data_IF_221560519686
#
_entry.id   IF_221560519686
#
_cell.length_a   1.000
_cell.length_b   1.000
_cell.length_c   1.000
_cell.angle_alpha   90.00
_cell.angle_beta   90.00
_cell.angle_gamma   90.00
#
_symmetry.space_group_name_H-M   'P 1'
#
loop_
_entity.id
_entity.type
_entity.pdbx_description
1 polymer ?
#
# COMPACT_ATOMS: atom_id res chain seq x y z
N UNK A 1 14.32 11.20 27.66
CA UNK A 1 15.32 10.14 26.79
C UNK A 1 15.86 10.73 25.32
N UNK A 2 14.81 10.39 24.18
CA UNK A 2 15.25 10.79 23.71
C UNK A 2 16.08 11.83 23.27
N UNK A 3 15.94 13.01 23.52
CA UNK A 3 17.14 14.05 22.91
C UNK A 3 18.31 14.17 24.31
N UNK A 4 18.66 13.24 25.10
CA UNK A 4 19.55 12.83 25.51
C UNK A 4 20.62 11.89 24.86
N UNK A 5 19.55 11.36 24.17
CA UNK A 5 20.28 9.78 22.67
C UNK A 5 20.90 10.74 21.79
N UNK A 6 20.29 11.98 21.43
CA UNK A 6 20.56 12.90 20.27
C UNK A 6 19.66 11.97 19.15
N UNK A 7 18.45 11.30 19.47
CA UNK A 7 17.94 10.77 18.45
C UNK A 7 16.97 11.81 18.16
N UNK A 8 16.66 13.00 18.54
CA UNK A 8 15.71 14.32 18.27
C UNK A 8 16.15 15.30 18.02
N UNK A 9 16.24 16.78 17.36
CA UNK A 9 16.89 17.84 17.73
C UNK A 9 15.65 18.81 17.96
N UNK A 10 14.39 18.34 17.61
CA UNK A 10 13.49 19.35 18.32
C UNK A 10 11.95 18.73 18.25
N UNK A 11 11.03 19.02 19.37
CA UNK A 11 9.81 18.60 19.47
C UNK A 11 8.80 19.81 20.02
N UNK A 12 7.56 19.79 19.45
CA UNK A 12 6.84 20.38 19.86
C UNK A 12 5.79 19.71 20.40
N UNK A 13 5.01 20.51 21.71
CA UNK A 13 3.85 19.50 22.63
C UNK A 13 3.00 20.74 22.20
N UNK A 14 1.47 20.18 21.72
CA UNK A 14 0.50 20.98 21.87
C UNK A 14 0.54 21.63 23.23
N UNK A 15 -0.17 23.33 23.24
CA UNK A 15 -0.49 24.16 24.38
C UNK A 15 -1.69 24.11 24.57
N UNK A 16 -2.68 24.18 23.59
CA UNK A 16 -4.24 24.66 23.48
C UNK A 16 -4.74 23.33 22.27
N UNK A 17 -5.86 22.75 22.81
CA UNK A 17 -6.52 21.54 21.77
C UNK A 17 -6.66 22.56 20.28
N UNK A 18 -6.69 23.75 20.18
CA UNK A 18 -6.59 24.68 19.09
C UNK A 18 -5.03 23.61 18.20
N UNK A 19 -4.08 23.83 18.59
CA UNK A 19 -2.97 23.66 18.46
C UNK A 19 -2.51 22.31 18.61
N UNK A 20 -3.58 21.43 18.79
CA UNK A 20 -3.75 20.22 18.68
C UNK A 20 -4.52 19.89 17.45
N UNK A 21 -5.45 20.53 17.34
CA UNK A 21 -6.05 20.53 15.93
C UNK A 21 -5.23 20.56 14.54
N UNK A 22 -4.34 21.96 15.04
CA UNK A 22 -3.80 22.16 13.69
C UNK A 22 -2.57 21.40 13.56
N UNK A 23 -1.94 20.79 14.38
CA UNK A 23 -0.74 19.36 14.21
C UNK A 23 -1.42 17.91 13.57
N UNK A 24 -2.93 17.90 14.09
CA UNK A 24 -3.74 17.19 13.22
C UNK A 24 -4.19 17.17 11.72
N UNK A 25 -4.18 18.04 11.28
CA UNK A 25 -4.38 18.70 10.07
C UNK A 25 -3.64 18.50 9.35
N UNK A 26 -2.33 18.48 9.74
CA UNK A 26 -0.83 18.81 8.70
C UNK A 26 -1.21 16.97 8.16
N UNK A 27 -1.28 16.12 9.35
CA UNK A 27 -1.57 14.71 9.36
C UNK A 27 -2.74 14.01 8.31
N UNK A 28 -3.31 15.13 8.08
CA UNK A 28 -5.25 14.44 7.49
C UNK A 28 -4.80 14.91 6.25
N UNK A 29 -3.82 16.49 5.88
CA UNK A 29 -3.54 17.17 4.96
C UNK A 29 -2.87 16.17 3.97
N UNK A 30 -2.13 15.51 4.48
CA UNK A 30 -0.92 14.60 3.62
C UNK A 30 -1.92 13.71 2.11
N UNK A 31 -2.42 13.33 2.09
CA UNK A 31 -3.03 12.85 0.79
C UNK A 31 -3.94 13.89 -0.01
N UNK A 32 -4.25 15.22 0.69
CA UNK A 32 -4.50 16.12 -0.75
C UNK A 32 -3.29 16.81 -0.92
N UNK A 33 -2.49 17.35 -0.18
CA UNK A 33 -1.10 17.57 -0.55
C UNK A 33 -0.54 16.45 -2.01
N UNK A 34 -0.20 15.40 -1.57
CA UNK A 34 0.04 13.98 -2.42
C UNK A 34 -0.85 14.70 -3.74
N UNK A 35 -1.83 14.21 -3.59
CA UNK A 35 -2.71 14.66 -4.77
C UNK A 35 -2.66 15.58 -5.53
N UNK A 36 -2.16 16.78 -4.98
CA UNK A 36 -1.92 18.23 -5.73
C UNK A 36 -0.27 18.04 -6.56
N UNK A 37 0.24 17.01 -6.20
CA UNK A 37 1.65 16.81 -6.83
C UNK A 37 1.70 16.07 -8.31
N UNK A 38 0.08 15.22 -8.50
CA UNK A 38 -0.16 14.43 -10.18
C UNK A 38 -0.05 13.34 -9.74
N UNK A 39 -0.12 12.37 -10.84
CA UNK A 39 -0.49 11.26 -10.93
C UNK A 39 0.62 10.42 -10.09
N UNK A 40 -0.15 9.42 -9.52
CA UNK A 40 0.20 8.20 -8.59
C UNK A 40 -0.47 7.07 -8.56
N UNK A 41 0.69 6.22 -8.34
CA UNK A 41 -0.05 4.64 -7.64
C UNK A 41 0.33 4.61 -6.19
N UNK A 42 -1.03 4.15 -5.77
CA UNK A 42 -1.41 4.39 -3.94
C UNK A 42 -1.03 2.81 -3.42
N UNK A 43 0.03 2.77 -2.63
CA UNK A 43 0.07 1.24 -1.95
C UNK A 43 -0.74 1.69 -0.28
N UNK A 44 -1.58 0.52 0.23
CA UNK A 44 -2.13 0.52 1.39
C UNK A 44 -1.24 -0.64 1.98
N UNK A 45 -0.25 -1.00 2.29
CA UNK A 45 0.90 -1.77 3.10
C UNK A 45 0.97 -2.10 4.28
N UNK A 46 1.08 -3.50 5.13
CA UNK A 46 2.04 -3.54 6.03
C UNK A 46 3.49 -4.15 6.26
N UNK A 47 4.56 -3.58 6.63
CA UNK A 47 5.27 -4.60 7.32
C UNK A 47 5.81 -4.81 8.75
N UNK A 48 6.63 -5.90 9.55
CA UNK A 48 6.94 -5.55 10.58
C UNK A 48 6.98 -3.99 11.38
N UNK A 49 6.34 -3.88 12.63
CA UNK A 49 6.96 -2.18 12.50
C UNK A 49 8.59 -2.29 12.82
N UNK A 50 9.27 -2.82 13.34
CA UNK A 50 10.81 -2.81 13.55
C UNK A 50 11.88 -3.54 12.27
N UNK A 51 11.17 -3.26 10.69
CA UNK A 51 11.65 -3.24 9.83
C UNK A 51 10.74 -2.65 9.11
N UNK A 52 10.21 -1.30 9.46
CA UNK A 52 9.79 -0.36 8.79
C UNK A 52 10.62 0.63 8.16
N UNK A 53 11.12 1.24 9.16
CA UNK A 53 11.91 2.77 8.32
C UNK A 53 13.13 1.57 7.32
N UNK A 54 13.92 0.30 7.56
CA UNK A 54 14.63 0.36 6.32
C UNK A 54 13.93 -0.48 5.44
N UNK A 55 12.75 -0.77 5.74
CA UNK A 55 11.57 -1.38 4.23
C UNK A 55 11.53 -0.30 3.77
N UNK A 56 11.06 0.79 4.07
CA UNK A 56 11.21 2.06 3.30
C UNK A 56 12.07 2.74 2.48
N UNK A 57 13.33 2.80 3.04
CA UNK A 57 15.05 3.09 2.50
C UNK A 57 14.50 2.47 1.11
N UNK A 58 14.88 1.28 1.85
CA UNK A 58 15.05 0.49 0.72
C UNK A 58 14.09 -0.06 -0.97
N UNK A 59 13.04 0.10 -0.45
CA UNK A 59 11.89 0.23 -1.49
C UNK A 59 11.63 1.33 -1.80
N UNK A 60 11.58 2.53 -1.47
CA UNK A 60 11.77 3.87 -2.16
C UNK A 60 13.05 4.21 -3.31
N UNK A 61 14.51 3.51 -2.43
CA UNK A 61 15.17 3.62 -3.62
C UNK A 61 14.86 2.57 -4.81
N UNK A 62 14.79 1.45 -4.78
CA UNK A 62 14.65 0.37 -5.61
C UNK A 62 13.49 1.05 -6.54
N UNK A 63 12.43 1.54 -6.28
CA UNK A 63 11.71 1.27 -7.26
C UNK A 63 12.09 3.10 -7.73
N UNK A 64 12.55 4.30 -7.36
CA UNK A 64 12.73 5.05 -8.20
C UNK A 64 14.46 4.86 -8.81
N UNK A 65 14.79 3.90 -8.88
CA UNK A 65 15.98 3.71 -9.79
C UNK A 65 15.70 3.09 -10.48
N UNK A 66 14.51 1.97 -10.25
CA UNK A 66 13.88 1.33 -11.91
C UNK A 66 13.13 1.87 -12.85
N UNK A 67 12.50 2.91 -11.93
CA UNK A 67 11.61 4.00 -12.68
C UNK A 67 12.02 5.72 -12.31
N UNK A 68 13.34 5.56 -13.09
CA UNK A 68 13.38 7.17 -13.22
C UNK A 68 12.58 8.13 -13.66
N UNK A 69 12.90 9.28 -12.44
CA UNK A 69 11.52 10.49 -12.71
C UNK A 69 10.57 10.12 -11.70
N UNK A 70 10.20 9.20 -11.23
CA UNK A 70 9.23 8.69 -10.02
C UNK A 70 9.57 9.64 -8.83
N UNK A 71 8.59 9.61 -7.91
CA UNK A 71 9.11 9.65 -6.51
C UNK A 71 8.18 9.08 -5.48
N UNK A 72 8.94 8.53 -4.54
CA UNK A 72 8.20 8.01 -3.13
C UNK A 72 7.80 8.86 -2.51
N UNK A 73 6.74 9.01 -2.04
CA UNK A 73 5.91 9.77 -0.90
C UNK A 73 5.53 8.55 0.52
N UNK A 74 6.15 8.68 1.52
CA UNK A 74 6.00 7.51 3.04
C UNK A 74 5.27 8.22 3.87
N UNK A 75 3.93 7.85 4.37
CA UNK A 75 3.15 8.03 5.72
C UNK A 75 2.33 7.07 6.11
N UNK A 76 1.93 7.07 7.53
CA UNK A 76 1.12 5.92 8.09
C UNK A 76 0.94 5.84 9.43
N UNK A 77 0.93 4.68 10.15
CA UNK A 77 0.68 4.30 11.35
C UNK A 77 2.09 3.28 11.79
N UNK A 78 2.96 3.76 12.52
CA UNK A 78 3.77 3.03 12.72
C UNK A 78 3.85 2.00 13.55
N UNK A 79 2.84 2.49 14.89
CA UNK A 79 2.32 1.66 15.65
C UNK A 79 1.95 0.19 15.75
N UNK A 80 1.68 -0.07 14.51
CA UNK A 80 1.03 -1.06 13.59
C UNK A 80 1.31 -1.92 12.44
N UNK A 81 2.60 -1.16 12.07
CA UNK A 81 3.10 -1.56 11.11
C UNK A 81 2.28 -0.72 9.57
N UNK A 82 1.69 -0.22 9.26
CA UNK A 82 1.25 -0.04 8.47
C UNK A 82 1.42 1.12 7.79
N UNK A 83 2.00 1.37 6.08
CA UNK A 83 2.58 2.22 5.81
C UNK A 83 1.42 2.61 4.65
N UNK A 84 1.42 3.84 3.91
CA UNK A 84 0.63 4.16 3.15
C UNK A 84 2.11 4.57 2.06
N UNK A 85 2.07 4.09 1.48
CA UNK A 85 3.45 3.99 0.21
C UNK A 85 3.32 4.26 -0.72
N UNK A 86 3.09 5.53 -1.05
CA UNK A 86 2.49 6.27 -2.45
C UNK A 86 3.95 6.61 -4.04
N UNK A 87 3.64 5.96 -4.90
CA UNK A 87 4.61 5.93 -5.90
C UNK A 87 3.97 7.39 -6.91
N UNK A 88 4.52 8.49 -6.56
CA UNK A 88 4.44 9.49 -7.62
C UNK A 88 4.70 9.33 -8.79
N UNK A 89 4.02 9.88 -9.89
CA UNK A 89 4.42 9.99 -11.39
C UNK A 89 5.97 10.70 -11.95
N UNK A 90 6.64 10.50 -13.04
CA UNK A 90 7.11 12.08 -13.38
C UNK A 90 5.92 12.90 -13.70
N UNK A 91 6.78 14.53 -14.19
CA UNK A 91 5.56 15.43 -13.96
C UNK A 91 5.27 16.29 -15.26
N UNK A 92 5.26 15.05 -16.76
CA UNK A 92 5.00 15.56 -17.37
C UNK A 92 4.08 14.04 -17.46
N UNK A 93 3.69 12.68 -17.05
CA UNK A 93 2.85 11.70 -16.74
C UNK A 93 1.21 12.10 -16.85
N UNK A 94 0.39 11.49 -17.64
CA UNK A 94 -1.08 11.79 -18.32
C UNK A 94 -1.82 10.86 -17.19
N UNK A 95 -2.36 11.71 -16.14
CA UNK A 95 -3.32 10.78 -15.03
C UNK A 95 -4.39 10.07 -16.07
N UNK A 96 -4.61 8.88 -15.26
CA UNK A 96 -5.00 7.45 -15.64
C UNK A 96 -4.40 6.76 -16.83
N UNK A 97 -3.41 7.52 -17.40
CA UNK A 97 -2.71 6.73 -18.54
C UNK A 97 -1.51 5.92 -17.72
N UNK A 98 -0.50 6.59 -17.20
CA UNK A 98 0.52 6.36 -16.36
C UNK A 98 0.01 5.28 -15.33
N UNK A 99 -1.10 5.38 -14.75
CA UNK A 99 -1.43 4.21 -13.65
C UNK A 99 -1.74 2.98 -14.49
N UNK A 100 -2.40 3.15 -15.67
CA UNK A 100 -2.51 1.83 -16.45
C UNK A 100 -1.84 1.22 -17.47
N UNK A 101 -0.75 1.49 -17.33
CA UNK A 101 0.70 1.36 -17.71
C UNK A 101 1.70 1.21 -17.33
N UNK A 102 2.78 2.27 -16.69
CA UNK A 102 3.99 1.95 -15.72
C UNK A 102 3.35 1.54 -14.55
N UNK A 103 2.16 2.33 -13.78
CA UNK A 103 2.08 2.10 -12.41
C UNK A 103 1.96 0.94 -12.25
N UNK A 104 1.21 -0.04 -13.10
CA UNK A 104 0.51 -1.97 -12.75
C UNK A 104 2.42 -2.41 -12.49
N UNK A 105 3.07 -1.80 -13.11
CA UNK A 105 4.35 -2.59 -12.88
C UNK A 105 5.04 -2.05 -12.20
N UNK A 106 4.87 -0.80 -11.51
CA UNK A 106 5.05 -0.49 -9.90
C UNK A 106 4.73 -1.33 -8.82
N UNK A 107 3.40 -1.32 -9.10
CA UNK A 107 2.83 -1.48 -7.86
C UNK A 107 2.53 -3.18 -8.10
N UNK A 108 2.84 -3.49 -8.73
CA UNK A 108 3.64 -5.17 -8.91
C UNK A 108 4.88 -5.44 -7.94
N UNK A 109 5.62 -4.64 -8.42
CA UNK A 109 7.18 -4.54 -7.88
C UNK A 109 7.06 -4.43 -6.68
N UNK A 110 6.03 -3.10 -5.91
CA UNK A 110 5.74 -2.64 -4.50
C UNK A 110 5.65 -4.03 -3.94
N UNK A 111 4.48 -4.73 -4.24
CA UNK A 111 3.59 -5.85 -3.53
C UNK A 111 4.86 -6.88 -3.66
N UNK A 112 5.50 -7.44 -4.44
CA UNK A 112 6.46 -8.19 -4.82
C UNK A 112 7.77 -7.96 -3.30
N UNK A 113 8.16 -6.54 -2.90
CA UNK A 113 8.70 -6.46 -1.96
C UNK A 113 8.57 -6.32 -0.83
N UNK A 114 6.94 -6.15 -0.95
CA UNK A 114 6.65 -6.34 0.49
C UNK A 114 6.42 -7.42 0.93
N UNK A 115 5.69 -8.50 0.03
CA UNK A 115 5.74 -9.99 0.10
C UNK A 115 7.07 -10.56 0.56
N UNK A 116 8.28 -10.16 0.35
CA UNK A 116 9.83 -10.17 0.33
C UNK A 116 9.96 -10.01 2.07
N UNK A 117 9.37 -8.73 2.45
CA UNK A 117 9.49 -8.76 3.51
C UNK A 117 8.58 -8.77 4.85
N UNK A 118 7.99 -10.07 4.54
CA UNK A 118 6.85 -10.19 5.17
C UNK A 118 6.08 -9.82 5.65
N UNK A 119 5.54 -9.04 4.18
CA UNK A 119 4.31 -7.78 4.89
C UNK A 119 3.02 -8.37 4.33
N UNK A 120 2.21 -7.16 4.70
CA UNK A 120 0.89 -7.80 3.38
C UNK A 120 0.96 -6.46 2.61
N UNK A 121 0.07 -6.78 1.50
CA UNK A 121 -0.08 -6.28 0.30
C UNK A 121 -1.35 -5.14 0.15
N UNK A 122 -2.15 -4.91 1.66
CA UNK A 122 -3.52 -4.66 2.36
C UNK A 122 -3.37 -4.19 3.48
N UNK A 123 -2.98 -3.62 4.25
CA UNK A 123 -3.35 -2.82 5.68
C UNK A 123 -4.58 -2.53 6.15
N UNK A 124 -5.48 -1.99 5.30
CA UNK A 124 -6.60 -1.57 6.08
C UNK A 124 -7.55 -1.33 5.22
N UNK A 125 -7.69 -1.47 3.18
CA UNK A 125 -8.30 -0.65 2.32
C UNK A 125 -8.88 -2.57 1.78
N UNK A 126 -8.59 -3.47 2.35
CA UNK A 126 -8.79 -5.01 1.73
C UNK A 126 -8.43 -4.87 0.20
N UNK A 127 -9.14 -6.22 -0.16
CA UNK A 127 -8.47 -6.68 -1.70
C UNK A 127 -9.16 -6.51 -2.64
N UNK A 128 -10.78 -6.52 -2.60
CA UNK A 128 -11.69 -6.00 -3.68
C UNK A 128 -11.88 -6.89 -4.88
N UNK A 129 -11.95 -5.58 -5.33
CA UNK A 129 -11.52 -6.51 -7.39
C UNK A 129 -10.41 -5.74 -7.44
N UNK A 130 -9.33 -5.16 -6.94
CA UNK A 130 -7.99 -4.37 -7.20
C UNK A 130 -6.89 -5.21 -7.12
N UNK A 131 -7.41 -5.49 -6.06
CA UNK A 131 -5.78 -6.54 -5.95
C UNK A 131 -6.27 -8.27 -5.51
N UNK A 132 -7.17 -8.54 -6.05
CA UNK A 132 -7.68 -10.24 -6.49
C UNK A 132 -6.62 -10.52 -6.61
N UNK A 133 -6.27 -10.36 -8.26
CA UNK A 133 -5.27 -11.17 -9.26
C UNK A 133 -3.85 -11.07 -8.32
N UNK A 134 -3.76 -10.09 -7.71
CA UNK A 134 -2.51 -10.15 -6.95
C UNK A 134 -2.35 -11.00 -5.44
N UNK A 135 -3.29 -11.05 -4.78
CA UNK A 135 -3.69 -12.05 -3.79
C UNK A 135 -3.50 -13.25 -4.37
N UNK A 136 -4.23 -13.71 -5.47
CA UNK A 136 -3.80 -14.82 -5.93
C UNK A 136 -2.20 -15.17 -6.69
N UNK A 137 -1.81 -13.62 -7.05
CA UNK A 137 -0.16 -14.73 -7.17
C UNK A 137 0.54 -14.91 -5.75
N UNK A 138 0.23 -14.00 -5.16
CA UNK A 138 1.00 -14.17 -3.75
C UNK A 138 0.78 -14.41 -2.68
N UNK A 139 -0.75 -14.50 -2.41
CA UNK A 139 -1.43 -15.34 -1.37
C UNK A 139 -0.65 -17.06 -1.49
N UNK A 140 -0.89 -17.54 0.27
CA UNK A 140 -0.62 -18.75 0.24
C UNK A 140 -1.62 -19.28 -0.29
N UNK A 141 -1.41 -20.65 -1.40
CA UNK A 141 -1.68 -21.78 -2.02
C UNK A 141 -3.19 -22.23 -0.62
N UNK A 142 -2.98 -22.37 0.24
CA UNK A 142 -3.96 -23.04 0.78
C UNK A 142 -4.53 -22.66 1.55
N UNK A 143 -4.61 -21.27 2.18
CA UNK A 143 -5.51 -20.39 2.58
C UNK A 143 -6.54 -19.71 1.53
N UNK A 144 -5.98 -19.64 -0.09
CA UNK A 144 -6.63 -19.06 -0.98
C UNK A 144 -7.49 -20.10 -1.11
N UNK A 145 -7.42 -21.68 -0.92
CA UNK A 145 -8.11 -23.15 -1.20
C UNK A 145 -9.22 -22.81 -0.18
N UNK A 146 -8.33 -22.35 1.02
CA UNK A 146 -9.65 -22.33 1.73
C UNK A 146 -10.23 -21.72 2.20
N UNK A 147 -10.39 -20.23 1.46
CA UNK A 147 -11.12 -19.30 1.04
C UNK A 147 -12.21 -20.03 0.52
N UNK A 148 -11.89 -19.83 -0.67
CA UNK A 148 -12.86 -20.87 -1.73
C UNK A 148 -13.69 -21.62 -1.63
N UNK A 149 -13.58 -22.41 -0.61
CA UNK A 149 -14.26 -23.23 -0.29
C UNK A 149 -15.30 -22.54 0.40
N UNK A 150 -14.83 -22.01 1.55
CA UNK A 150 -15.79 -21.11 2.47
C UNK A 150 -16.41 -20.58 2.07
N UNK A 151 -16.42 -19.66 0.72
CA UNK A 151 -17.02 -18.74 -0.20
C UNK A 151 -18.15 -19.68 -1.16
N UNK A 152 -17.87 -20.34 -1.11
CA UNK A 152 -18.81 -21.70 -1.84
C UNK A 152 -20.08 -22.86 -1.24
N UNK A 153 -19.47 -22.76 0.31
CA UNK A 153 -20.46 -23.33 0.96
C UNK A 153 -21.51 -21.86 1.62
N UNK A 154 -21.30 -20.93 1.35
CA UNK A 154 -22.17 -19.57 2.11
C UNK A 154 -22.74 -19.11 0.88
N UNK A 155 -21.99 -18.96 -0.28
CA UNK A 155 -22.52 -18.77 -1.46
C UNK A 155 -22.46 -19.11 -2.61
N UNK A 156 -23.34 -20.64 -2.96
CA UNK A 156 -23.07 -21.44 -3.62
C UNK A 156 -23.81 -21.19 -5.20
N UNK A 157 -24.59 -20.26 -5.09
CA UNK A 157 -25.20 -19.29 -6.40
C UNK A 157 -24.25 -17.91 -6.36
N UNK A 158 -22.93 -17.67 -6.20
CA UNK A 158 -22.08 -16.86 -6.26
C UNK A 158 -22.88 -15.45 -6.40
N UNK A 159 -23.71 -15.00 -5.55
CA UNK A 159 -24.61 -14.22 -5.69
C UNK A 159 -23.63 -12.70 -5.31
N UNK A 160 -23.51 -13.28 -4.10
CA UNK A 160 -22.89 -11.90 -3.09
C UNK A 160 -21.47 -11.79 -3.57
N UNK A 161 -21.57 -10.80 -4.08
CA UNK A 161 -20.40 -9.87 -4.45
C UNK A 161 -19.66 -10.57 -5.31
N UNK A 162 -19.93 -10.50 -6.97
CA UNK A 162 -19.35 -11.72 -7.62
C UNK A 162 -17.65 -11.19 -8.22
N UNK A 163 -16.75 -11.83 -8.36
CA UNK A 163 -15.36 -11.44 -8.74
C UNK A 163 -14.62 -10.61 -8.03
N UNK A 164 -14.75 -10.23 -6.11
CA UNK A 164 -14.10 -9.48 -5.47
C UNK A 164 -13.63 -10.57 -4.74
N UNK A 165 -12.49 -10.43 -3.58
CA UNK A 165 -11.58 -11.16 -2.60
C UNK A 165 -10.88 -12.54 -3.62
N UNK A 166 -11.92 -13.35 -3.81
CA UNK A 166 -11.09 -14.57 -4.71
C UNK A 166 -12.13 -14.97 -5.83
N UNK A 167 -11.32 -15.60 -6.88
CA UNK A 167 -11.94 -16.43 -8.34
C UNK A 167 -12.64 -17.59 -7.69
N UNK A 168 -13.92 -17.68 -7.97
CA UNK A 168 -14.51 -19.06 -7.94
C UNK A 168 -14.42 -20.15 -9.34
N UNK A 169 -14.59 -19.26 -9.99
CA UNK A 169 -14.47 -20.09 -11.42
C UNK A 169 -12.42 -20.27 -11.66
N UNK A 170 -11.99 -21.66 -11.87
CA UNK A 170 -10.59 -22.13 -12.57
C UNK A 170 -11.00 -21.01 -14.09
N UNK A 171 -9.63 -20.77 -13.35
CA UNK A 171 -9.02 -19.30 -14.78
C UNK A 171 -8.93 -21.06 -16.14
N UNK A 172 -9.62 -20.84 -17.41
CA UNK A 172 -9.15 -21.24 -18.30
C UNK A 172 -7.69 -21.72 -18.28
N UNK A 173 -7.26 -22.62 -18.55
CA UNK A 173 -5.89 -23.23 -18.98
C UNK A 173 -5.29 -22.21 -20.06
N UNK A 174 -4.81 -21.36 -19.66
CA UNK A 174 -4.05 -20.72 -21.62
C UNK A 174 -3.82 -21.94 -22.29
N UNK A 175 -4.25 -21.98 -23.74
CA UNK A 175 -3.83 -22.78 -25.04
C UNK A 175 -2.58 -23.01 -25.15
#
# INVERSE_FOLDING_TARGET
EAFAKALLTDAAISASEAQAEAFWALREGIPAAQRAKGAAVQHDISVPAEQMPEFIEFASSAIEAEWPGTQTFCFGHLGDGNVHFHVVAPTDAVRGEWESREGKAISRRVHDLVTQWSGSISAEHGIGQLKRDELERLGDPVALDLMRRIKAALDPAGLLNPGKLVTLAPRPSKP
#
